data_IF_421128498635
#
_entry.id   IF_421128498635
#
_cell.length_a   1.000
_cell.length_b   1.000
_cell.length_c   1.000
_cell.angle_alpha   90.00
_cell.angle_beta   90.00
_cell.angle_gamma   90.00
#
_symmetry.space_group_name_H-M   'P 1'
#
loop_
_entity.id
_entity.type
_entity.pdbx_description
1 polymer ?
#
# COMPACT_ATOMS: atom_id res chain seq x y z
N UNK A 1 -61.06 -34.08 32.41
CA UNK A 1 -59.43 -34.01 30.94
C UNK A 1 -59.03 -32.80 31.56
N UNK A 2 -58.03 -32.54 31.70
CA UNK A 2 -56.81 -31.98 32.45
C UNK A 2 -56.80 -30.16 31.98
N UNK A 3 -57.47 -29.44 32.15
CA UNK A 3 -56.97 -27.71 31.67
C UNK A 3 -55.69 -27.64 31.95
N UNK A 4 -54.86 -28.30 32.66
CA UNK A 4 -53.65 -27.93 33.40
C UNK A 4 -52.65 -28.21 31.75
N UNK A 5 -53.04 -29.25 31.42
CA UNK A 5 -52.29 -30.11 30.40
C UNK A 5 -52.27 -29.32 28.96
N UNK A 6 -53.56 -28.51 28.64
CA UNK A 6 -53.78 -28.49 27.44
C UNK A 6 -53.03 -27.06 26.99
N UNK A 7 -52.92 -26.18 28.74
CA UNK A 7 -52.10 -24.80 29.07
C UNK A 7 -51.03 -24.84 28.73
N UNK A 8 -50.46 -26.13 29.59
CA UNK A 8 -48.57 -26.60 29.44
C UNK A 8 -48.23 -26.34 27.87
N UNK A 9 -49.15 -27.15 26.79
CA UNK A 9 -48.79 -27.84 25.46
C UNK A 9 -49.31 -26.20 24.87
N UNK A 10 -49.88 -25.19 25.18
CA UNK A 10 -50.23 -24.13 24.83
C UNK A 10 -49.08 -23.14 24.75
N UNK A 11 -48.31 -23.13 25.84
CA UNK A 11 -47.17 -22.31 26.68
C UNK A 11 -45.58 -22.40 25.87
N UNK A 12 -45.70 -23.81 25.60
CA UNK A 12 -44.45 -24.62 24.89
C UNK A 12 -44.39 -24.55 23.11
N UNK A 13 -46.19 -24.37 22.72
CA UNK A 13 -45.58 -23.88 20.94
C UNK A 13 -45.53 -22.69 21.02
N UNK A 14 -46.16 -21.49 22.30
CA UNK A 14 -45.63 -20.19 22.04
C UNK A 14 -44.40 -19.90 22.41
N UNK A 15 -43.53 -20.73 23.35
CA UNK A 15 -41.98 -20.72 23.53
C UNK A 15 -41.27 -20.99 22.44
N UNK A 16 -41.96 -21.94 21.43
CA UNK A 16 -41.17 -22.61 20.17
C UNK A 16 -41.27 -21.86 19.80
N UNK A 17 -42.15 -21.13 18.88
CA UNK A 17 -43.14 -20.41 17.80
C UNK A 17 -41.89 -19.03 18.31
N UNK A 18 -41.26 -18.49 19.44
CA UNK A 18 -40.95 -17.36 19.53
C UNK A 18 -39.06 -17.85 19.53
N UNK A 19 -38.73 -19.28 19.97
CA UNK A 19 -37.19 -19.35 19.56
C UNK A 19 -36.74 -18.93 18.36
N UNK A 20 -38.37 -20.04 17.42
CA UNK A 20 -37.95 -20.06 15.72
C UNK A 20 -37.79 -18.51 15.15
N UNK A 21 -38.45 -17.75 15.71
CA UNK A 21 -38.67 -16.24 15.38
C UNK A 21 -37.07 -15.59 15.68
N UNK A 22 -36.83 -15.56 16.86
CA UNK A 22 -35.33 -15.47 17.12
C UNK A 22 -34.32 -15.90 16.64
N UNK A 23 -34.39 -17.61 16.57
CA UNK A 23 -33.26 -17.92 15.36
C UNK A 23 -32.96 -17.41 13.96
N UNK A 24 -34.32 -17.01 13.29
CA UNK A 24 -34.49 -16.31 12.20
C UNK A 24 -33.88 -15.08 11.76
N UNK A 25 -34.18 -14.24 13.16
CA UNK A 25 -33.72 -13.11 13.06
C UNK A 25 -32.19 -13.25 13.09
N UNK A 26 -31.17 -13.77 14.08
CA UNK A 26 -30.19 -14.01 14.02
C UNK A 26 -28.98 -14.63 12.87
N UNK A 27 -29.75 -15.12 12.20
CA UNK A 27 -29.55 -16.09 11.03
C UNK A 27 -29.64 -14.38 10.35
N UNK A 28 -30.47 -14.14 9.61
CA UNK A 28 -30.82 -12.79 9.02
C UNK A 28 -29.91 -11.75 8.96
N UNK A 29 -29.84 -11.81 10.46
CA UNK A 29 -28.78 -10.66 10.65
C UNK A 29 -27.30 -11.19 10.51
N UNK A 30 -26.84 -12.39 10.69
CA UNK A 30 -25.51 -13.14 10.30
C UNK A 30 -25.50 -12.72 9.18
N UNK A 31 -26.37 -13.23 8.24
CA UNK A 31 -26.49 -13.01 6.74
C UNK A 31 -26.11 -11.48 6.19
N UNK A 32 -26.73 -10.99 6.99
CA UNK A 32 -27.08 -9.35 5.89
C UNK A 32 -25.58 -8.68 7.08
N UNK A 33 -25.12 -9.01 7.79
CA UNK A 33 -23.57 -8.38 8.14
C UNK A 33 -22.09 -9.30 7.28
N UNK A 34 -22.65 -10.49 6.57
CA UNK A 34 -21.62 -10.90 6.16
C UNK A 34 -21.13 -9.88 4.65
N UNK A 35 -20.01 -9.54 4.53
CA UNK A 35 -19.73 -8.95 2.87
C UNK A 35 -19.74 -10.08 1.95
N UNK A 36 -20.01 -9.63 0.84
CA UNK A 36 -20.42 -10.38 -0.39
C UNK A 36 -19.01 -10.91 -0.70
N UNK A 37 -18.49 -12.35 -0.86
CA UNK A 37 -17.83 -13.22 -1.14
C UNK A 37 -17.76 -13.39 -2.77
N UNK A 38 -17.41 -12.47 -3.84
CA UNK A 38 -17.18 -12.42 -4.77
C UNK A 38 -16.09 -13.23 -5.54
N UNK A 39 -17.02 -13.90 -5.84
CA UNK A 39 -15.88 -15.38 -6.59
C UNK A 39 -15.47 -15.01 -8.28
N UNK A 40 -14.52 -14.33 -8.68
CA UNK A 40 -14.57 -14.58 -10.36
C UNK A 40 -14.42 -15.73 -10.56
N UNK A 41 -15.11 -16.34 -11.10
CA UNK A 41 -15.11 -17.70 -11.98
C UNK A 41 -14.51 -17.32 -13.39
N UNK A 42 -13.61 -17.93 -14.05
CA UNK A 42 -13.32 -17.43 -15.30
C UNK A 42 -14.04 -18.19 -16.18
N UNK A 43 -14.21 -17.46 -16.73
CA UNK A 43 -15.29 -17.98 -18.21
C UNK A 43 -14.09 -18.79 -19.05
N UNK A 44 -14.99 -19.86 -19.24
CA UNK A 44 -14.42 -20.69 -20.56
C UNK A 44 -14.11 -20.56 -21.73
N UNK A 45 -13.50 -19.11 -22.39
CA UNK A 45 -13.67 -18.79 -23.51
C UNK A 45 -12.68 -17.52 -23.40
N UNK A 46 -11.92 -17.46 -22.60
CA UNK A 46 -10.49 -16.72 -22.31
C UNK A 46 -9.52 -17.45 -23.44
N UNK A 47 -9.26 -18.31 -23.46
CA UNK A 47 -8.33 -19.57 -24.02
C UNK A 47 -8.00 -19.43 -25.65
N UNK A 48 -8.40 -18.40 -26.33
CA UNK A 48 -8.52 -18.38 -28.07
C UNK A 48 -7.55 -17.03 -28.65
N UNK A 49 -7.06 -16.12 -27.67
CA UNK A 49 -6.42 -15.39 -28.54
C UNK A 49 -4.73 -15.49 -27.91
N UNK A 50 -4.24 -16.69 -28.21
CA UNK A 50 -2.77 -16.51 -28.49
C UNK A 50 -2.66 -17.05 -30.31
N UNK A 51 -1.63 -16.22 -30.69
CA UNK A 51 -0.84 -16.26 -32.05
C UNK A 51 -1.50 -15.88 -33.06
N UNK A 52 -0.74 -14.87 -33.52
CA UNK A 52 -0.06 -14.31 -34.77
C UNK A 52 0.52 -13.17 -35.20
N UNK A 53 1.39 -13.10 -34.49
CA UNK A 53 2.44 -12.42 -35.39
C UNK A 53 3.72 -12.79 -36.29
N UNK A 54 3.72 -13.55 -37.15
CA UNK A 54 4.73 -13.68 -38.40
C UNK A 54 5.33 -12.27 -38.22
N UNK A 55 6.66 -12.25 -37.80
CA UNK A 55 7.68 -11.57 -37.91
C UNK A 55 8.14 -12.28 -39.50
N UNK A 56 8.33 -11.52 -40.59
CA UNK A 56 8.99 -11.35 -42.23
C UNK A 56 10.53 -11.20 -42.11
N UNK A 57 11.41 -12.04 -41.86
CA UNK A 57 12.79 -11.86 -42.19
C UNK A 57 12.82 -11.35 -43.56
N UNK A 58 13.71 -10.49 -43.12
CA UNK A 58 14.22 -9.95 -44.56
C UNK A 58 15.85 -9.47 -44.20
N UNK A 59 16.21 -10.29 -44.52
CA UNK A 59 18.03 -10.42 -45.04
C UNK A 59 18.31 -9.03 -45.86
N UNK A 60 19.00 -8.47 -45.45
CA UNK A 60 20.15 -7.40 -46.17
C UNK A 60 21.47 -7.38 -45.36
N UNK A 61 22.53 -7.88 -45.84
CA UNK A 61 23.87 -6.90 -46.33
C UNK A 61 24.56 -6.82 -44.72
N UNK A 62 25.44 -7.81 -45.06
CA UNK A 62 26.89 -7.49 -43.77
C UNK A 62 27.58 -6.39 -44.60
N UNK A 63 28.19 -5.25 -43.25
CA UNK A 63 29.85 -5.00 -43.80
C UNK A 63 30.00 -4.71 -42.30
N UNK A 64 31.31 -5.65 -41.87
CA UNK A 64 31.49 -5.83 -40.94
C UNK A 64 32.70 -4.13 -41.00
N UNK A 65 33.16 -3.23 -39.85
CA UNK A 65 33.96 -2.29 -39.20
C UNK A 65 34.27 -2.89 -37.65
N UNK A 66 35.38 -3.36 -37.70
CA UNK A 66 36.29 -3.70 -36.27
C UNK A 66 36.71 -2.18 -35.65
N UNK A 67 36.05 -1.68 -34.83
CA UNK A 67 36.31 -0.98 -33.57
C UNK A 67 36.39 -1.61 -32.41
N UNK A 68 37.37 -1.53 -32.17
CA UNK A 68 37.51 -2.17 -30.52
C UNK A 68 37.62 -0.99 -29.56
N UNK A 69 36.36 -0.41 -29.39
CA UNK A 69 36.34 0.50 -27.81
C UNK A 69 36.31 -0.51 -26.73
N UNK A 70 37.57 -0.38 -26.10
CA UNK A 70 38.31 -0.58 -24.90
C UNK A 70 36.84 -0.02 -24.11
N UNK A 71 35.85 -1.30 -23.66
CA UNK A 71 34.89 -0.83 -22.37
C UNK A 71 35.95 -1.10 -21.47
N UNK A 72 36.42 0.53 -20.76
CA UNK A 72 36.65 0.33 -19.34
C UNK A 72 35.30 0.18 -18.41
N UNK A 73 35.30 -1.11 -18.31
CA UNK A 73 34.69 -1.63 -16.98
C UNK A 73 34.91 -0.19 -15.62
N UNK A 74 33.96 0.44 -15.82
CA UNK A 74 33.88 0.96 -14.51
C UNK A 74 33.08 -0.31 -13.57
N UNK A 75 33.83 0.11 -12.52
CA UNK A 75 33.99 -1.16 -11.32
C UNK A 75 32.48 -0.92 -11.20
N UNK A 76 31.64 -1.51 -11.25
CA UNK A 76 30.59 -2.14 -10.61
C UNK A 76 30.75 -1.71 -9.28
N UNK A 77 29.76 -0.87 -8.42
CA UNK A 77 29.83 -0.15 -6.72
C UNK A 77 29.15 -1.50 -6.43
N UNK A 78 29.74 -2.13 -5.13
CA UNK A 78 29.00 -3.47 -4.68
C UNK A 78 27.35 -3.40 -4.56
N UNK A 79 26.80 -4.17 -5.08
CA UNK A 79 25.27 -4.09 -4.48
C UNK A 79 25.21 -3.70 -3.05
N UNK A 80 24.38 -2.50 -3.05
CA UNK A 80 23.84 -2.06 -2.16
C UNK A 80 23.40 -2.77 -0.80
N UNK A 81 23.68 -2.92 0.34
CA UNK A 81 23.48 -3.56 1.40
C UNK A 81 22.45 -3.02 2.54
N UNK A 82 21.76 -3.22 3.03
CA UNK A 82 20.22 -2.41 4.17
C UNK A 82 20.95 -3.11 5.23
N UNK A 83 22.04 -2.53 5.99
CA UNK A 83 21.90 -2.93 7.46
C UNK A 83 21.10 -2.43 8.10
N UNK A 84 20.53 -3.16 9.05
CA UNK A 84 19.45 -3.17 10.02
C UNK A 84 20.46 -3.20 11.48
N UNK A 85 20.75 -2.04 12.03
CA UNK A 85 21.47 -2.00 13.55
C UNK A 85 20.53 -2.62 14.95
N UNK A 86 21.02 -3.36 15.72
CA UNK A 86 20.19 -3.42 16.82
C UNK A 86 20.67 -2.69 17.66
N UNK A 87 19.42 -2.06 18.38
CA UNK A 87 19.45 -0.69 19.53
C UNK A 87 18.92 -1.33 20.69
N UNK A 88 19.05 -0.58 21.51
CA UNK A 88 18.43 -0.98 22.93
C UNK A 88 17.06 -0.50 23.07
N UNK A 89 16.43 0.59 22.08
CA UNK A 89 15.18 1.38 22.50
C UNK A 89 15.74 1.95 20.83
N UNK A 90 14.44 1.70 19.74
CA UNK A 90 14.10 2.33 18.77
C UNK A 90 13.47 3.19 19.14
N UNK A 91 13.82 4.54 18.20
CA UNK A 91 13.36 6.17 18.08
C UNK A 91 11.67 6.23 18.22
N UNK A 92 10.88 7.41 18.81
CA UNK A 92 9.61 7.44 18.33
C UNK A 92 9.32 8.24 16.83
N UNK A 93 8.63 7.46 16.02
CA UNK A 93 8.38 7.55 14.65
C UNK A 93 7.83 9.04 14.81
N UNK A 94 7.35 9.55 15.47
CA UNK A 94 6.43 11.14 15.48
C UNK A 94 7.44 11.90 14.92
N UNK A 95 8.87 11.68 15.30
CA UNK A 95 10.03 12.90 14.57
C UNK A 95 10.92 12.21 13.52
N UNK A 96 10.49 12.14 12.46
CA UNK A 96 11.57 11.16 11.14
C UNK A 96 13.02 12.45 10.96
N UNK A 97 12.90 13.37 12.01
CA UNK A 97 14.62 14.40 11.75
C UNK A 97 14.82 13.97 12.95
N UNK A 98 14.86 12.83 14.32
CA UNK A 98 15.68 12.59 15.26
C UNK A 98 17.19 12.77 15.04
N UNK A 99 17.86 13.51 16.11
CA UNK A 99 19.15 13.37 15.63
C UNK A 99 20.23 11.99 16.31
N UNK A 100 18.90 11.18 16.46
CA UNK A 100 19.42 9.51 16.59
C UNK A 100 19.62 8.94 15.03
N UNK A 101 18.91 9.73 14.24
CA UNK A 101 19.44 8.69 12.83
C UNK A 101 20.34 9.31 12.75
N UNK A 102 21.44 10.25 12.98
CA UNK A 102 22.88 10.50 12.61
C UNK A 102 23.36 10.14 12.82
N UNK A 103 23.52 8.70 13.91
CA UNK A 103 24.35 7.87 14.53
C UNK A 103 24.11 6.77 13.58
N UNK A 104 23.49 6.06 12.67
CA UNK A 104 22.84 5.31 11.74
C UNK A 104 23.29 5.32 10.80
N UNK A 105 24.31 4.15 9.78
CA UNK A 105 24.97 4.44 9.40
C UNK A 105 23.70 4.28 7.67
N UNK A 106 23.77 5.38 7.10
CA UNK A 106 22.73 5.38 5.88
C UNK A 106 23.21 4.39 4.49
N UNK A 107 22.20 3.15 4.53
CA UNK A 107 22.63 2.83 3.05
C UNK A 107 21.96 3.57 2.01
N UNK A 108 22.90 3.62 0.83
CA UNK A 108 22.42 4.97 -0.17
C UNK A 108 22.05 3.42 -1.63
N UNK A 109 21.10 3.45 -1.72
CA UNK A 109 19.85 2.49 -2.74
C UNK A 109 19.72 3.26 -4.17
N UNK A 110 20.23 2.65 -5.35
CA UNK A 110 20.57 3.22 -6.68
C UNK A 110 18.85 3.04 -7.05
N UNK A 111 18.35 4.12 -7.64
CA UNK A 111 16.81 3.46 -8.10
C UNK A 111 16.73 3.73 -9.56
N UNK A 112 15.87 2.78 -10.45
CA UNK A 112 15.68 3.02 -11.64
C UNK A 112 14.39 3.33 -11.94
N UNK A 113 14.35 3.64 -13.18
CA UNK A 113 12.37 3.54 -13.77
C UNK A 113 12.13 2.35 -13.98
N UNK A 114 10.89 2.28 -13.60
CA UNK A 114 9.93 0.94 -13.87
C UNK A 114 9.64 1.17 -15.38
N UNK A 115 10.16 -0.15 -15.86
CA UNK A 115 10.23 -0.30 -17.01
C UNK A 115 9.54 -1.77 -17.71
N UNK A 116 9.53 -2.51 -16.79
CA UNK A 116 9.00 -4.00 -16.69
C UNK A 116 7.67 -4.31 -17.80
N UNK A 117 6.19 -3.58 -16.93
CA UNK A 117 5.01 -3.39 -17.32
C UNK A 117 5.02 -1.83 -17.34
N UNK A 118 3.27 -1.71 -18.09
CA UNK A 118 2.46 -0.87 -18.45
C UNK A 118 1.78 -0.24 -17.52
N UNK A 119 1.55 0.47 -17.02
CA UNK A 119 2.26 2.17 -17.85
C UNK A 119 3.59 1.91 -17.42
N UNK A 120 4.52 2.16 -18.12
CA UNK A 120 6.24 2.30 -18.00
C UNK A 120 6.21 3.85 -17.52
N UNK A 121 7.46 3.75 -17.07
CA UNK A 121 7.98 5.16 -16.33
C UNK A 121 9.60 5.97 -17.48
N UNK A 122 9.20 6.63 -18.35
CA UNK A 122 10.12 6.95 -19.35
C UNK A 122 11.65 7.08 -19.19
N UNK A 123 11.41 8.46 -18.00
CA UNK A 123 12.69 8.61 -17.21
C UNK A 123 12.59 8.63 -15.76
N UNK A 124 13.48 8.20 -14.80
CA UNK A 124 13.59 8.09 -13.53
C UNK A 124 13.35 9.83 -12.99
N UNK A 125 12.64 9.92 -12.25
CA UNK A 125 12.18 11.62 -11.16
C UNK A 125 13.28 11.39 -9.94
N UNK A 126 13.54 10.46 -9.43
CA UNK A 126 14.03 9.98 -8.06
C UNK A 126 15.46 9.07 -8.58
N UNK A 127 16.52 9.33 -8.10
CA UNK A 127 17.89 9.10 -8.80
C UNK A 127 18.62 7.82 -7.68
N UNK A 128 18.01 8.31 -6.10
CA UNK A 128 18.48 7.31 -5.16
C UNK A 128 17.83 7.23 -4.08
N UNK A 129 17.86 6.58 -3.20
CA UNK A 129 16.94 6.39 -1.65
C UNK A 129 18.00 6.48 -0.80
N UNK A 130 18.13 7.19 0.45
CA UNK A 130 19.21 7.03 1.18
C UNK A 130 17.80 5.80 2.48
N UNK A 131 18.63 4.76 2.98
CA UNK A 131 17.44 3.97 3.81
C UNK A 131 18.51 3.84 5.27
N UNK A 132 18.12 4.07 6.09
CA UNK A 132 18.72 3.97 7.70
C UNK A 132 17.81 2.41 8.10
N UNK A 133 18.14 1.45 9.05
CA UNK A 133 17.37 0.65 9.61
C UNK A 133 18.03 0.53 10.97
N UNK A 134 17.03 0.15 11.44
CA UNK A 134 17.09 -0.29 12.96
C UNK A 134 16.06 -1.07 13.65
N UNK A 135 16.73 -1.89 14.68
CA UNK A 135 15.40 -2.80 15.47
C UNK A 135 15.94 -2.75 17.04
N UNK A 136 14.92 -2.99 17.98
CA UNK A 136 14.74 -3.31 19.17
C UNK A 136 14.28 -4.00 19.75
N UNK A 137 13.92 -4.33 20.92
CA UNK A 137 13.11 -6.07 21.38
C UNK A 137 12.24 -6.26 20.69
N UNK A 138 11.14 -5.03 19.99
CA UNK A 138 10.00 -5.18 20.03
C UNK A 138 9.69 -4.73 18.51
N UNK A 139 10.29 -4.24 17.66
CA UNK A 139 10.07 -3.28 16.87
C UNK A 139 11.42 -3.64 15.83
N UNK A 140 10.82 -3.41 14.55
CA UNK A 140 11.86 -2.60 13.29
C UNK A 140 11.57 -1.45 12.72
N UNK A 141 12.05 -0.60 13.01
CA UNK A 141 12.12 0.68 12.35
C UNK A 141 13.18 1.33 11.02
N UNK A 142 12.91 1.68 10.25
CA UNK A 142 13.37 2.27 8.81
C UNK A 142 12.69 3.35 8.35
N UNK A 143 14.06 4.12 7.95
CA UNK A 143 13.75 5.47 7.79
C UNK A 143 14.26 5.81 6.46
N UNK A 144 13.38 5.73 5.53
CA UNK A 144 13.84 6.20 3.98
C UNK A 144 14.12 7.69 3.68
N UNK A 145 15.14 7.89 2.96
CA UNK A 145 15.27 9.60 2.42
C UNK A 145 15.68 10.12 0.99
N UNK A 146 14.53 10.64 0.47
CA UNK A 146 15.45 11.05 -0.92
C UNK A 146 14.45 12.52 -1.52
N UNK A 147 15.53 13.12 -2.35
CA UNK A 147 15.91 14.11 -2.83
C UNK A 147 14.22 14.59 -3.22
N UNK A 148 13.60 15.82 -3.11
CA UNK A 148 12.14 16.28 -3.28
C UNK A 148 12.17 18.08 -3.19
N UNK A 149 12.50 18.30 -4.63
CA UNK A 149 12.30 19.58 -3.87
C UNK A 149 10.85 20.50 -3.53
N UNK A 150 10.15 20.08 -4.20
CA UNK A 150 8.67 20.59 -3.58
C UNK A 150 7.98 19.25 -3.60
N UNK A 151 7.04 19.60 -2.63
CA UNK A 151 6.18 18.43 -1.98
C UNK A 151 5.09 18.63 -3.17
N UNK A 152 4.76 17.04 -3.18
CA UNK A 152 3.75 16.62 -3.74
C UNK A 152 2.32 15.88 -2.77
N UNK A 153 1.69 16.32 -1.80
CA UNK A 153 0.58 15.54 -0.77
C UNK A 153 -1.04 15.72 -1.13
N UNK A 154 -1.34 16.64 -2.01
CA UNK A 154 -2.51 16.88 -2.64
C UNK A 154 -3.11 15.87 -3.43
N UNK A 155 -4.69 15.48 -3.52
CA UNK A 155 -5.50 14.76 -3.98
C UNK A 155 -6.48 15.53 -5.15
N UNK A 156 -6.06 16.05 -6.17
CA UNK A 156 -7.45 16.81 -7.06
C UNK A 156 -6.87 16.17 -8.53
N UNK A 157 -7.92 16.74 -9.21
CA UNK A 157 -7.62 15.97 -10.18
C UNK A 157 -6.33 16.65 -11.55
N UNK A 158 -5.45 15.37 -11.51
CA UNK A 158 -4.57 15.62 -12.53
C UNK A 158 -3.06 15.99 -11.66
N UNK A 159 -3.18 15.73 -10.68
CA UNK A 159 -2.34 15.89 -9.37
C UNK A 159 -2.06 14.41 -8.38
N UNK A 160 -0.88 14.69 -8.41
CA UNK A 160 -0.85 13.23 -7.52
C UNK A 160 -0.16 13.05 -6.52
N UNK A 161 0.59 12.49 -5.25
CA UNK A 161 0.74 12.77 -4.59
C UNK A 161 2.34 11.39 -4.28
N UNK A 162 3.35 12.55 -4.04
CA UNK A 162 4.18 11.55 -3.38
C UNK A 162 4.20 10.63 -2.55
N UNK A 163 4.98 9.15 -2.68
CA UNK A 163 4.84 8.05 -2.17
C UNK A 163 6.18 7.61 -2.15
N UNK A 164 6.35 6.24 -0.80
CA UNK A 164 7.26 5.59 -0.70
C UNK A 164 6.70 4.24 -0.22
N UNK A 165 7.67 3.42 -1.42
CA UNK A 165 7.09 1.77 -0.62
C UNK A 165 8.23 0.73 -0.18
N UNK A 166 8.05 0.11 0.61
CA UNK A 166 9.32 -1.01 0.78
C UNK A 166 8.06 -2.30 0.60
N UNK A 167 9.15 -2.90 -0.14
CA UNK A 167 8.46 -4.58 -0.61
C UNK A 167 9.13 -5.37 0.17
N UNK A 168 8.84 -6.66 0.36
CA UNK A 168 9.11 -7.63 1.13
C UNK A 168 8.82 -9.12 0.29
N UNK A 169 9.72 -10.22 0.61
CA UNK A 169 9.23 -11.21 0.13
C UNK A 169 8.38 -12.25 1.10
N UNK A 170 7.37 -13.01 0.94
CA UNK A 170 7.53 -13.67 1.68
C UNK A 170 7.60 -15.17 1.83
N UNK A 171 8.09 -15.28 0.70
CA UNK A 171 8.49 -16.72 0.37
C UNK A 171 9.88 -16.76 -0.70
N UNK A 172 10.43 -17.82 -0.38
CA UNK A 172 11.97 -17.70 -1.70
C UNK A 172 11.98 -17.47 -3.06
N UNK A 173 12.47 -17.13 -3.54
CA UNK A 173 12.79 -16.79 -4.78
C UNK A 173 11.67 -16.04 -5.68
N UNK A 174 10.62 -15.51 -4.56
CA UNK A 174 10.32 -14.28 -5.40
C UNK A 174 10.41 -13.03 -6.12
N UNK A 175 10.35 -12.92 -7.49
CA UNK A 175 10.76 -11.69 -7.90
C UNK A 175 10.63 -10.49 -7.34
N UNK A 176 11.33 -9.24 -7.88
CA UNK A 176 11.09 -8.20 -7.22
C UNK A 176 9.48 -7.36 -7.69
N UNK A 177 9.19 -7.92 -8.54
CA UNK A 177 7.70 -7.53 -10.01
C UNK A 177 7.11 -7.61 -9.09
N UNK A 178 6.82 -7.26 -7.53
CA UNK A 178 5.89 -7.64 -6.96
C UNK A 178 4.94 -8.76 -6.73
N UNK A 179 6.10 -10.21 -6.96
CA UNK A 179 5.82 -11.12 -6.44
C UNK A 179 5.35 -12.25 -7.71
N UNK A 180 4.76 -13.04 -7.54
CA UNK A 180 3.88 -13.94 -8.41
C UNK A 180 3.12 -15.30 -8.02
N UNK A 181 1.98 -15.94 -8.88
CA UNK A 181 1.18 -16.58 -8.45
C UNK A 181 1.15 -17.07 -7.37
N UNK A 182 1.84 -18.00 -6.65
CA UNK A 182 2.35 -18.71 -5.55
C UNK A 182 3.71 -18.03 -4.91
N UNK A 183 3.70 -16.78 -5.02
CA UNK A 183 5.08 -15.96 -4.51
C UNK A 183 4.82 -14.60 -3.79
N UNK A 184 4.01 -14.57 -2.91
CA UNK A 184 3.87 -13.14 -2.77
C UNK A 184 4.63 -12.63 -2.05
N UNK A 185 4.11 -11.11 -2.72
CA UNK A 185 4.77 -10.20 -1.30
C UNK A 185 4.04 -9.74 -0.50
N UNK A 186 4.98 -8.68 0.41
CA UNK A 186 3.85 -7.59 1.41
C UNK A 186 4.91 -6.55 0.78
N UNK A 187 4.11 -5.26 1.00
CA UNK A 187 4.36 -3.54 0.83
C UNK A 187 3.88 -3.35 1.71
N UNK A 188 4.53 -2.08 2.37
CA UNK A 188 4.61 -0.84 3.06
C UNK A 188 4.49 0.00 2.29
N UNK A 189 3.42 1.05 2.11
CA UNK A 189 3.49 2.00 1.39
C UNK A 189 2.94 3.54 2.21
N UNK A 190 3.42 3.57 2.23
CA UNK A 190 3.43 5.67 2.57
C UNK A 190 3.00 6.04 1.74
N UNK A 191 2.01 7.65 1.90
CA UNK A 191 1.53 8.21 1.42
C UNK A 191 1.54 9.53 1.46
N UNK A 192 1.77 10.43 1.01
CA UNK A 192 2.16 12.09 1.52
C UNK A 192 0.73 12.51 2.01
N UNK A 193 -0.44 12.44 1.29
CA UNK A 193 -1.88 12.63 0.69
C UNK A 193 -2.40 12.03 2.40
N UNK A 194 -2.27 10.73 2.75
CA UNK A 194 -2.31 10.21 3.94
C UNK A 194 -1.96 10.36 5.38
N UNK A 195 -0.89 11.67 5.17
CA UNK A 195 0.28 11.79 6.10
C UNK A 195 -0.92 13.72 6.59
N UNK A 196 -0.92 14.18 5.39
CA UNK A 196 -1.40 15.19 4.97
C UNK A 196 -2.94 15.42 5.84
N UNK A 197 -3.77 14.05 5.60
CA UNK A 197 -5.16 13.83 6.22
C UNK A 197 -5.24 13.63 7.39
N UNK A 198 -3.32 13.11 8.13
CA UNK A 198 -3.85 12.49 9.28
C UNK A 198 -3.63 14.47 10.11
N UNK A 199 -2.58 15.30 9.75
CA UNK A 199 -2.19 16.13 10.10
C UNK A 199 -3.14 17.54 9.84
N UNK A 200 -3.50 17.96 9.07
CA UNK A 200 -4.75 18.55 8.77
C UNK A 200 -6.12 18.40 8.51
N UNK A 201 -6.40 16.75 8.81
CA UNK A 201 -7.79 16.31 8.55
C UNK A 201 -8.13 15.74 7.64
N UNK A 202 -9.15 14.96 7.14
CA UNK A 202 -9.42 14.60 5.59
C UNK A 202 -9.82 15.75 4.77
N UNK A 203 -8.56 15.83 3.17
CA UNK A 203 -8.83 16.89 2.22
C UNK A 203 -9.62 16.87 1.47
N UNK A 204 -11.17 17.09 1.89
CA UNK A 204 -12.34 17.11 1.10
C UNK A 204 -12.53 18.41 0.00
N UNK A 205 -13.82 18.25 -0.79
CA UNK A 205 -13.36 19.65 -1.94
C UNK A 205 -13.53 21.01 -1.03
N UNK A 206 -14.20 21.39 -0.05
CA UNK A 206 -14.52 22.40 0.78
C UNK A 206 -12.76 23.13 1.35
N UNK A 207 -11.84 21.84 1.54
CA UNK A 207 -10.67 22.33 1.63
C UNK A 207 -9.65 22.57 0.33
N UNK A 208 -9.94 21.22 -0.48
CA UNK A 208 -9.21 21.85 -1.37
C UNK A 208 -9.56 22.82 -2.65
N UNK A 209 -10.74 23.14 -2.65
CA UNK A 209 -11.41 24.26 -3.49
C UNK A 209 -12.40 25.01 -2.80
N UNK A 210 -12.08 26.20 -1.73
CA UNK A 210 -13.16 26.94 -1.50
C UNK A 210 -13.98 27.87 -1.43
N UNK A 211 -13.78 28.08 -3.01
CA UNK A 211 -14.70 28.96 -3.71
C UNK A 211 -15.98 27.92 -4.69
N UNK A 212 -15.39 27.00 -4.48
CA UNK A 212 -16.43 26.00 -5.30
C UNK A 212 -17.87 25.59 -4.87
N UNK A 213 -18.87 25.94 -5.95
CA UNK A 213 -20.56 25.94 -5.21
C UNK A 213 -20.56 24.50 -6.07
N UNK A 214 -21.24 23.82 -5.20
CA UNK A 214 -22.22 22.56 -6.02
C UNK A 214 -23.68 22.94 -5.51
N UNK A 215 -24.31 22.65 -6.99
CA UNK A 215 -26.15 23.41 -7.08
C UNK A 215 -27.02 23.38 -5.39
N UNK A 216 -27.44 21.42 -5.82
CA UNK A 216 -27.84 21.02 -4.51
C UNK A 216 -27.72 19.49 -4.51
N UNK A 217 -27.53 19.34 -3.38
CA UNK A 217 -27.04 17.90 -2.96
C UNK A 217 -27.90 17.47 -1.82
N UNK A 218 -29.04 16.80 -2.16
CA UNK A 218 -30.16 16.30 -1.71
C UNK A 218 -30.56 15.71 -0.16
N UNK A 219 -28.97 15.21 -0.17
CA UNK A 219 -28.79 14.41 1.23
C UNK A 219 -27.72 15.58 2.02
N UNK A 220 -27.15 16.88 1.74
CA UNK A 220 -26.51 17.30 2.15
C UNK A 220 -27.08 18.38 3.07
N UNK A 221 -25.82 18.95 4.73
CA UNK A 221 -26.71 19.72 5.68
C UNK A 221 -25.54 20.52 5.61
N UNK A 222 -25.94 21.92 5.60
CA UNK A 222 -24.62 22.94 5.93
C UNK A 222 -24.69 23.96 4.27
N UNK A 223 -23.38 24.47 4.26
CA UNK A 223 -23.03 25.98 3.17
C UNK A 223 -21.84 24.86 2.43
N UNK A 224 -22.64 25.35 0.77
CA UNK A 224 -21.64 24.67 -0.05
C UNK A 224 -19.99 26.19 0.05
N UNK A 225 -19.41 24.95 -0.31
CA UNK A 225 -19.22 23.46 -1.00
C UNK A 225 -19.30 22.39 0.47
N UNK A 226 -20.29 21.75 0.36
CA UNK A 226 -20.41 21.10 2.09
C UNK A 226 -19.29 19.63 2.37
N UNK A 227 -18.92 20.09 3.19
CA UNK A 227 -17.56 18.72 3.58
C UNK A 227 -18.17 17.68 3.48
N UNK A 228 -17.53 16.56 3.46
CA UNK A 228 -17.17 15.48 3.42
C UNK A 228 -18.17 14.75 4.57
N UNK A 229 -17.41 15.11 5.71
CA UNK A 229 -17.04 14.86 7.09
C UNK A 229 -17.93 15.00 7.88
N UNK A 230 -18.17 16.41 7.15
CA UNK A 230 -19.72 17.02 8.05
C UNK A 230 -21.13 16.80 7.43
N UNK A 231 -20.96 17.29 6.30
CA UNK A 231 -22.25 17.44 5.87
C UNK A 231 -22.78 16.69 4.72
N UNK A 232 -22.37 15.71 4.19
CA UNK A 232 -22.21 13.98 3.87
C UNK A 232 -22.34 12.93 4.75
N UNK A 233 -21.91 13.01 5.87
CA UNK A 233 -21.47 12.42 6.74
C UNK A 233 -22.97 11.72 7.34
N UNK A 234 -24.06 11.12 6.43
CA UNK A 234 -24.78 10.42 6.51
C UNK A 234 -25.54 8.99 6.19
N UNK A 235 -26.24 8.27 6.93
CA UNK A 235 -26.73 7.11 5.38
C UNK A 235 -26.94 7.55 4.30
N UNK A 236 -28.10 8.64 4.25
CA UNK A 236 -28.50 8.29 3.09
C UNK A 236 -27.70 9.42 1.46
N UNK A 237 -26.48 10.03 2.26
CA UNK A 237 -25.44 10.61 1.64
C UNK A 237 -24.42 9.38 1.32
N UNK A 238 -24.11 8.33 2.23
CA UNK A 238 -23.36 7.65 1.79
C UNK A 238 -23.54 6.64 0.80
N UNK A 239 -24.36 6.13 0.65
CA UNK A 239 -25.14 5.09 -0.40
C UNK A 239 -25.04 5.72 -1.54
N UNK A 240 -24.26 7.23 -1.81
CA UNK A 240 -24.22 7.54 -2.79
C UNK A 240 -23.02 7.72 -3.45
N UNK A 241 -21.84 7.53 -1.83
CA UNK A 241 -20.19 7.61 -2.05
C UNK A 241 -19.91 6.23 -1.95
N UNK A 242 -19.91 5.90 -3.38
CA UNK A 242 -19.72 3.99 -3.59
C UNK A 242 -18.06 3.97 -3.23
N UNK A 243 -17.37 4.55 -3.15
CA UNK A 243 -15.83 4.58 -2.56
C UNK A 243 -16.05 4.12 -1.19
N UNK A 244 -16.48 4.90 -0.69
CA UNK A 244 -16.42 5.26 0.99
C UNK A 244 -17.44 3.73 1.47
N UNK A 245 -18.78 3.60 0.93
CA UNK A 245 -19.68 2.52 1.13
C UNK A 245 -18.80 1.18 0.70
N UNK A 246 -17.72 0.94 -0.43
CA UNK A 246 -16.96 0.05 -0.43
C UNK A 246 -16.22 -0.42 0.20
N UNK A 247 -15.77 0.59 1.29
CA UNK A 247 -14.65 0.38 2.34
C UNK A 247 -13.26 0.54 1.48
N UNK A 248 -13.33 1.86 0.43
CA UNK A 248 -12.02 1.86 -0.23
C UNK A 248 -10.80 2.86 0.56
N UNK A 249 -10.09 2.29 0.87
CA UNK A 249 -8.77 2.90 1.57
C UNK A 249 -8.71 4.55 1.50
N UNK A 250 -8.87 4.82 0.36
CA UNK A 250 -8.01 6.26 0.08
C UNK A 250 -9.36 7.03 0.03
N UNK A 251 -10.79 6.56 0.37
CA UNK A 251 -12.21 7.28 0.67
C UNK A 251 -12.36 7.20 2.62
N UNK A 252 -11.17 6.98 3.52
CA UNK A 252 -11.36 6.47 4.82
C UNK A 252 -11.01 7.74 5.10
N UNK A 253 -12.35 8.75 5.46
CA UNK A 253 -12.17 10.04 6.53
C UNK A 253 -11.85 10.12 7.69
N UNK A 254 -11.48 9.11 8.38
CA UNK A 254 -11.34 8.61 9.93
C UNK A 254 -9.65 7.86 10.13
N UNK A 255 -8.89 8.12 9.13
CA UNK A 255 -7.74 7.46 8.45
C UNK A 255 -6.68 7.78 10.01
N UNK A 256 -5.75 6.83 10.55
CA UNK A 256 -5.49 6.90 11.37
C UNK A 256 -3.42 6.61 11.02
N UNK A 257 -3.33 5.71 9.95
CA UNK A 257 -1.88 5.66 9.67
C UNK A 257 -2.01 6.13 7.97
N UNK A 258 -0.47 6.62 8.08
CA UNK A 258 -0.13 7.46 6.77
C UNK A 258 -0.04 5.81 5.77
N UNK A 259 0.16 4.65 6.30
CA UNK A 259 1.04 3.28 5.87
C UNK A 259 -0.28 2.50 5.28
N UNK A 260 -0.43 2.30 3.91
CA UNK A 260 -0.95 1.08 3.31
C UNK A 260 -0.68 -0.05 3.37
N UNK A 261 -0.99 -1.05 3.99
CA UNK A 261 -0.64 -2.21 3.80
C UNK A 261 -1.06 -2.91 2.31
N UNK A 262 0.11 -3.83 1.45
CA UNK A 262 -0.53 -4.11 0.45
C UNK A 262 -0.03 -5.75 0.28
N UNK A 263 -0.90 -7.07 -0.14
CA UNK A 263 -0.07 -8.08 -0.42
C UNK A 263 -0.57 -8.20 -1.89
N UNK A 264 0.71 -9.42 -2.73
CA UNK A 264 0.67 -8.71 -4.28
C UNK A 264 1.20 -10.53 -4.54
N UNK A 265 0.42 -11.23 -5.72
CA UNK A 265 0.97 -12.43 -6.12
C UNK A 265 1.57 -11.98 -7.71
N UNK A 266 1.91 -11.29 -8.03
CA UNK A 266 2.85 -10.54 -9.55
C UNK A 266 1.95 -9.05 -9.81
N UNK A 267 2.66 -8.36 -10.58
CA UNK A 267 1.94 -6.69 -11.03
C UNK A 267 0.72 -7.34 -11.36
N UNK A 268 -0.31 -5.54 -11.00
CA UNK A 268 -1.52 -5.94 -10.87
C UNK A 268 -2.52 -6.43 -9.81
N UNK A 269 -1.73 -7.20 -8.89
CA UNK A 269 -2.30 -8.31 -8.16
C UNK A 269 -2.61 -7.51 -6.80
N UNK A 270 -1.84 -5.79 -6.71
CA UNK A 270 -1.93 -5.46 -4.77
C UNK A 270 -3.05 -5.36 -4.64
N UNK A 271 -3.48 -5.66 -3.18
CA UNK A 271 -4.54 -5.70 -2.94
C UNK A 271 -4.12 -5.13 -1.27
N UNK A 272 -5.37 -4.51 -0.79
CA UNK A 272 -4.93 -3.75 0.36
C UNK A 272 -5.29 -4.82 1.52
N UNK A 273 -4.76 -4.76 2.12
CA UNK A 273 -4.57 -5.55 3.65
C UNK A 273 -5.30 -4.54 4.75
N UNK A 274 -6.32 -5.19 5.10
CA UNK A 274 -7.07 -4.48 6.38
C UNK A 274 -6.49 -4.54 7.86
N UNK A 275 -6.39 -3.98 8.92
CA UNK A 275 -6.27 -3.98 9.98
C UNK A 275 -4.89 -4.11 10.43
N UNK A 276 -3.95 -3.36 10.10
CA UNK A 276 -2.35 -3.43 9.80
C UNK A 276 -1.86 -3.05 10.53
N UNK A 277 -0.58 -3.58 11.71
CA UNK A 277 -0.05 -3.50 12.66
C UNK A 277 1.26 -2.02 12.36
N UNK A 278 1.69 -1.86 11.11
CA UNK A 278 2.85 -0.76 10.67
C UNK A 278 2.34 0.48 11.02
N UNK A 279 3.39 1.54 11.55
CA UNK A 279 2.95 2.80 11.56
C UNK A 279 3.76 3.31 10.96
N UNK A 280 3.84 4.98 10.67
CA UNK A 280 5.01 5.25 10.03
C UNK A 280 4.41 7.34 10.12
N UNK A 281 5.50 7.86 9.49
CA UNK A 281 5.39 9.49 9.60
C UNK A 281 6.05 9.83 8.53
N UNK A 282 6.05 10.80 8.01
CA UNK A 282 6.55 11.78 6.81
C UNK A 282 7.05 12.70 7.52
N UNK A 283 8.31 12.98 7.20
CA UNK A 283 8.54 14.48 7.12
C UNK A 283 9.30 15.13 6.21
N UNK A 284 8.82 16.60 5.81
CA UNK A 284 9.47 17.17 4.52
C UNK A 284 10.23 18.31 4.96
N UNK A 285 11.85 18.37 4.38
CA UNK A 285 12.85 19.80 5.07
C UNK A 285 13.77 19.72 4.11
N UNK A 286 14.09 20.90 3.89
CA UNK A 286 15.04 21.44 3.38
C UNK A 286 15.45 20.36 1.78
N UNK A 287 14.50 20.45 1.13
CA UNK A 287 14.46 19.72 -0.16
C UNK A 287 14.06 18.12 -0.63
N UNK A 288 14.45 17.79 0.88
CA UNK A 288 14.11 16.23 1.31
C UNK A 288 13.02 15.50 1.70
N UNK A 289 12.15 14.93 1.59
CA UNK A 289 11.82 13.72 2.45
C UNK A 289 12.24 12.49 3.47
N UNK A 290 11.49 12.78 4.51
CA UNK A 290 12.13 11.46 5.41
C UNK A 290 11.11 11.19 6.09
N UNK A 291 10.80 9.45 5.59
CA UNK A 291 9.69 8.93 5.87
C UNK A 291 10.16 7.45 7.11
N UNK A 292 9.53 7.53 8.38
CA UNK A 292 9.66 6.81 9.32
C UNK A 292 8.90 5.63 9.03
N UNK A 293 9.08 4.47 8.89
CA UNK A 293 7.83 3.18 9.20
C UNK A 293 7.96 2.63 9.93
N UNK A 294 7.86 1.62 10.89
CA UNK A 294 7.64 0.53 12.09
C UNK A 294 6.93 -0.49 11.89
N UNK A 295 7.65 -1.79 12.64
CA UNK A 295 6.58 -2.51 12.27
C UNK A 295 7.16 -3.38 13.32
N UNK A 296 5.78 -3.75 14.17
CA UNK A 296 5.64 -4.55 15.46
C UNK A 296 6.52 -6.05 15.33
N UNK A 297 7.32 -6.57 16.22
CA UNK A 297 8.13 -7.77 16.16
C UNK A 297 6.86 -8.64 16.68
N UNK A 298 6.01 -9.40 16.27
CA UNK A 298 5.28 -10.31 16.23
C UNK A 298 5.17 -12.05 15.87
N UNK A 299 5.57 -12.88 16.69
CA UNK A 299 5.66 -14.17 16.32
C UNK A 299 4.98 -14.46 15.26
N UNK A 300 3.76 -14.45 15.41
CA UNK A 300 2.66 -14.48 14.36
C UNK A 300 2.67 -14.14 13.25
N UNK A 301 2.90 -12.54 12.54
CA UNK A 301 3.24 -12.36 11.17
C UNK A 301 4.26 -12.75 10.26
N UNK A 302 3.48 -13.18 9.41
CA UNK A 302 4.24 -13.91 8.25
C UNK A 302 5.66 -12.94 7.90
N UNK A 303 5.41 -11.59 8.01
CA UNK A 303 6.74 -10.79 7.76
C UNK A 303 7.86 -11.15 8.91
N UNK A 304 7.65 -11.18 9.94
CA UNK A 304 8.14 -11.14 10.95
C UNK A 304 9.10 -11.94 11.46
N UNK A 305 8.33 -12.99 11.50
CA UNK A 305 8.83 -14.59 11.11
C UNK A 305 9.89 -14.91 9.89
N UNK A 306 9.49 -14.43 8.87
CA UNK A 306 10.85 -14.81 8.10
C UNK A 306 12.05 -13.85 8.18
N UNK A 307 12.15 -12.86 8.79
CA UNK A 307 12.90 -11.71 8.86
C UNK A 307 14.00 -12.56 10.15
N UNK A 308 13.16 -13.18 10.97
CA UNK A 308 14.54 -13.81 12.13
C UNK A 308 14.93 -15.22 11.62
N UNK A 309 14.10 -16.38 11.02
CA UNK A 309 14.11 -17.73 10.28
C UNK A 309 15.08 -17.54 9.29
N UNK A 310 14.88 -16.59 7.97
CA UNK A 310 15.70 -16.80 6.96
C UNK A 310 16.42 -15.86 6.40
N UNK A 311 18.04 -16.03 6.99
CA UNK A 311 18.74 -14.64 5.89
C UNK A 311 19.01 -14.95 4.64
N UNK A 312 18.42 -15.72 4.00
CA UNK A 312 18.66 -15.59 2.57
C UNK A 312 17.61 -14.90 1.85
N UNK A 313 16.56 -14.46 2.56
CA UNK A 313 15.43 -14.10 2.20
C UNK A 313 15.00 -12.84 2.92
N UNK A 314 15.97 -12.39 3.66
CA UNK A 314 16.05 -10.80 3.97
C UNK A 314 16.49 -10.11 3.06
N UNK A 315 15.37 -9.44 2.01
CA UNK A 315 15.27 -8.58 0.62
C UNK A 315 14.40 -7.79 0.68
N UNK A 316 15.07 -6.33 0.56
CA UNK A 316 13.86 -5.43 0.75
C UNK A 316 13.95 -4.86 -0.54
N UNK A 317 13.12 -4.35 -1.45
CA UNK A 317 12.74 -3.71 -2.75
C UNK A 317 11.98 -2.37 -2.13
N UNK A 318 12.96 -1.18 -3.02
CA UNK A 318 12.11 -0.02 -2.35
C UNK A 318 11.67 0.82 -4.04
N UNK A 319 10.23 1.60 -3.48
CA UNK A 319 9.06 2.32 -5.30
C UNK A 319 9.32 3.35 -4.88
N UNK A 320 9.46 4.88 -5.24
CA UNK A 320 9.38 5.64 -4.75
C UNK A 320 8.65 6.95 -6.50
N UNK A 321 7.68 7.63 -5.48
CA UNK A 321 6.61 7.93 -6.87
C UNK A 321 6.57 9.34 -6.44
N UNK A 322 7.23 10.42 -7.31
CA UNK A 322 7.18 11.56 -7.70
C UNK A 322 5.88 12.09 -8.17
N UNK A 323 5.43 12.99 -7.24
CA UNK A 323 3.59 13.27 -7.72
C UNK A 323 3.76 14.65 -8.30
N UNK A 324 4.88 15.35 -8.30
CA UNK A 324 5.03 16.48 -9.50
C UNK A 324 5.33 15.71 -10.94
N UNK A 325 6.36 14.75 -11.14
CA UNK A 325 6.79 14.09 -12.20
C UNK A 325 5.41 13.14 -12.73
N UNK A 326 4.04 13.29 -11.98
CA UNK A 326 3.11 12.24 -12.10
C UNK A 326 2.90 11.00 -12.42
N UNK A 327 3.61 10.37 -11.07
CA UNK A 327 4.26 9.17 -10.85
C UNK A 327 2.79 8.83 -9.65
N UNK A 328 2.43 7.59 -10.95
CA UNK A 328 1.61 6.65 -10.12
C UNK A 328 1.31 5.39 -10.35
N UNK A 329 0.72 4.60 -9.70
CA UNK A 329 0.32 2.81 -10.31
C UNK A 329 1.89 2.97 -10.20
N UNK A 330 1.57 1.81 -12.01
CA UNK A 330 3.14 1.53 -12.00
C UNK A 330 4.17 2.68 -12.89
N UNK A 331 3.87 3.63 -13.06
CA UNK A 331 4.69 4.81 -13.36
C UNK A 331 5.70 5.30 -11.85
N UNK A 332 6.96 4.32 -11.60
CA UNK A 332 7.71 5.12 -10.37
C UNK A 332 9.14 4.50 -10.83
N UNK A 333 9.94 5.10 -9.70
CA UNK A 333 11.11 4.63 -9.66
C UNK A 333 11.59 3.18 -8.97
N UNK A 334 11.75 2.18 -8.90
CA UNK A 334 12.05 0.92 -8.29
C UNK A 334 13.29 0.30 -8.51
N UNK A 335 14.09 -0.08 -6.80
CA UNK A 335 14.51 -1.23 -7.12
C UNK A 335 14.43 -2.43 -7.60
N UNK A 336 15.98 -2.89 -7.56
CA UNK A 336 15.40 -4.65 -7.46
C UNK A 336 15.50 -4.90 -6.15
N UNK A 337 15.63 -6.52 -5.94
CA UNK A 337 16.15 -7.02 -4.28
C UNK A 337 17.27 -6.49 -4.14
N UNK A 338 17.46 -5.59 -2.71
CA UNK A 338 18.21 -4.91 -1.94
C UNK A 338 18.51 -6.00 -0.74
N UNK A 339 20.16 -6.76 -0.68
CA UNK A 339 20.36 -7.43 0.56
C UNK A 339 19.99 -7.09 1.78
N UNK A 340 19.27 -7.37 2.90
CA UNK A 340 19.45 -6.79 4.46
C UNK A 340 19.91 -7.97 5.28
N UNK A 341 20.88 -6.86 5.97
CA UNK A 341 21.39 -7.40 7.04
C UNK A 341 20.93 -7.08 8.08
N UNK A 342 20.42 -8.02 9.10
CA UNK A 342 20.35 -7.84 10.31
C UNK A 342 21.19 -8.64 11.46
N UNK A 343 21.44 -7.34 12.29
CA UNK A 343 22.30 -7.91 13.54
C UNK A 343 21.85 -7.78 14.55
N UNK A 344 22.67 -9.11 14.99
CA UNK A 344 22.31 -10.14 16.51
C UNK A 344 21.61 -9.59 17.41
#
# INVERSE_FOLDING_TARGET
>A
MNRTQDNNRMLIGVIGGAVLILLTMIASLFIATRRPVVVVVPSADDGSRAASATAAASASGAVAASGAVAATTAAEDPPAEVKITKVDLAPSIDNPLDPFWDKIAASDVAMLPQQVAQPMLAAGSVSSVKVQAVHDANRYVWRVSWDKAEIAERSDVGQFSDAVAMQFPLTEGAPYTMGGPKMPVRMLHWKATWQKDIDEGFQDLAQIQPNADVDLYWFSKGKNPNSVTEGLNNPEARQYMVAAAAGNPMSDWNRKSPIEELTAHGFGSATHVADTPSQGRGAWKEGRWYVVIDRPINSTDPLVVRFNENPQQQLIAFAVWDGTANNRGGRKNITNWVPMRIDP
#
